data_IF_230283058445
#
_entry.id   IF_230283058445
#
_cell.length_a   1.000
_cell.length_b   1.000
_cell.length_c   1.000
_cell.angle_alpha   90.00
_cell.angle_beta   90.00
_cell.angle_gamma   90.00
#
_symmetry.space_group_name_H-M   'P 1'
#
loop_
_entity.id
_entity.type
_entity.pdbx_description
1 polymer ?
#
# COMPACT_ATOMS: atom_id res chain seq x y z
N UNK A 1 -1.70 -2.76 19.33
CA UNK A 1 -2.93 -0.90 19.25
C UNK A 1 -2.77 -0.95 17.80
N UNK A 2 -3.89 -0.08 17.67
CA UNK A 2 -4.60 0.04 16.62
C UNK A 2 -4.19 0.98 16.38
N UNK A 3 -3.21 2.20 15.00
CA UNK A 3 -3.85 3.27 15.08
C UNK A 3 -4.96 3.69 14.61
N UNK A 4 -5.38 4.73 15.15
CA UNK A 4 -6.65 5.65 14.58
C UNK A 4 -5.94 6.46 13.73
N UNK A 5 -5.81 5.81 12.29
CA UNK A 5 -5.45 6.64 11.70
C UNK A 5 -6.54 7.03 11.05
N UNK A 6 -7.16 8.03 11.05
CA UNK A 6 -8.80 8.89 10.01
C UNK A 6 -8.44 8.25 8.48
N UNK A 7 -7.34 8.58 8.06
CA UNK A 7 -7.04 8.15 6.82
C UNK A 7 -5.88 7.09 6.59
N UNK A 8 -6.21 6.06 5.48
CA UNK A 8 -5.80 5.13 5.25
C UNK A 8 -5.50 5.28 3.41
N UNK A 9 -4.42 5.37 2.72
CA UNK A 9 -3.67 5.47 1.61
C UNK A 9 -3.30 3.84 0.81
N UNK A 10 -4.30 3.76 -0.50
CA UNK A 10 -4.26 2.38 -1.08
C UNK A 10 -3.32 2.84 -2.44
N UNK A 11 -2.10 2.30 -2.97
CA UNK A 11 -1.15 2.55 -4.22
C UNK A 11 -1.91 1.80 -5.23
N UNK A 12 -2.24 2.21 -6.27
CA UNK A 12 -2.96 1.31 -7.51
C UNK A 12 -2.79 1.48 -8.84
N UNK A 13 -3.00 1.23 -10.02
CA UNK A 13 -3.37 1.14 -11.05
C UNK A 13 -4.36 2.10 -11.69
N UNK A 14 -4.23 2.55 -12.59
CA UNK A 14 -5.71 2.39 -13.59
C UNK A 14 -6.55 1.74 -13.88
N UNK A 15 -5.64 0.38 -14.73
CA UNK A 15 -6.48 -0.44 -14.90
C UNK A 15 -6.76 -1.34 -13.78
N UNK A 16 -5.87 -2.03 -12.82
CA UNK A 16 -6.81 -2.11 -11.48
C UNK A 16 -7.98 -1.55 -10.97
N UNK A 17 -8.01 0.11 -10.98
CA UNK A 17 -9.09 0.89 -10.46
C UNK A 17 -10.47 0.39 -11.46
N UNK A 18 -10.45 0.12 -12.68
CA UNK A 18 -11.56 -0.56 -13.76
C UNK A 18 -11.74 -1.60 -13.14
N UNK A 19 -11.09 -2.55 -12.21
CA UNK A 19 -11.04 -3.75 -11.94
C UNK A 19 -12.37 -3.29 -10.15
N UNK A 20 -11.23 -2.54 -9.65
CA UNK A 20 -11.89 -2.39 -8.11
C UNK A 20 -13.52 -1.37 -8.13
N UNK A 21 -13.74 -1.04 -8.89
CA UNK A 21 -15.15 0.46 -9.43
C UNK A 21 -16.11 -0.95 -9.77
N UNK A 22 -15.61 -2.34 -10.98
CA UNK A 22 -16.66 -2.95 -10.98
C UNK A 22 -17.30 -3.67 -10.53
N UNK A 23 -15.97 -3.87 -9.10
CA UNK A 23 -16.19 -5.23 -8.39
C UNK A 23 -16.99 -4.38 -6.87
N UNK A 24 -17.11 -3.29 -6.74
CA UNK A 24 -17.46 -2.41 -5.77
C UNK A 24 -16.43 -2.44 -4.46
N UNK A 25 -15.21 -3.48 -4.56
CA UNK A 25 -14.28 -3.61 -3.55
C UNK A 25 -13.08 -3.64 -4.11
N UNK A 26 -11.46 -3.30 -3.49
CA UNK A 26 -10.35 -3.45 -3.07
C UNK A 26 -10.33 -4.93 -2.89
N UNK A 27 -9.89 -6.21 -3.41
CA UNK A 27 -10.01 -7.54 -3.07
C UNK A 27 -8.20 -7.38 -2.23
N UNK A 28 -7.91 -8.40 -1.73
CA UNK A 28 -7.12 -9.14 -1.26
C UNK A 28 -5.96 -9.02 -2.18
N UNK A 29 -4.89 -9.26 -2.37
CA UNK A 29 -3.92 -9.82 -3.72
C UNK A 29 -4.13 -11.34 -3.86
N UNK A 30 -4.37 -11.90 -4.84
CA UNK A 30 -4.94 -13.50 -5.53
C UNK A 30 -3.50 -14.28 -4.91
N UNK A 31 -2.14 -13.42 -4.35
CA UNK A 31 -0.97 -14.44 -4.45
C UNK A 31 0.11 -13.06 -3.70
N UNK A 32 1.50 -13.88 -3.35
CA UNK A 32 2.31 -13.16 -2.44
C UNK A 32 1.59 -13.51 -1.44
N UNK A 33 1.84 -11.85 -0.24
CA UNK A 33 1.46 -11.69 1.83
C UNK A 33 -0.35 -11.74 1.50
N UNK A 34 -1.24 -11.95 0.67
CA UNK A 34 -2.66 -12.14 0.26
C UNK A 34 -3.30 -11.27 1.34
N UNK A 35 -3.17 -9.90 0.99
CA UNK A 35 -4.22 -9.04 2.12
C UNK A 35 -4.15 -7.61 1.10
N UNK A 36 -4.62 -6.88 2.06
CA UNK A 36 -5.09 -5.17 0.94
C UNK A 36 -3.88 -4.17 1.18
N UNK A 37 -3.02 -3.80 0.69
CA UNK A 37 -1.93 -3.29 1.38
C UNK A 37 -2.27 -1.52 1.28
N UNK A 38 -2.12 -0.95 2.57
CA UNK A 38 -2.84 0.23 3.12
C UNK A 38 -1.72 1.10 3.73
N UNK A 39 -1.36 1.74 3.77
CA UNK A 39 -0.62 2.73 4.47
C UNK A 39 -1.40 4.37 4.69
N UNK A 40 -0.77 5.02 5.93
CA UNK A 40 -0.93 6.50 6.02
C UNK A 40 0.21 7.08 5.89
N UNK A 41 0.48 6.76 4.67
CA UNK A 41 1.50 7.84 4.30
C UNK A 41 1.66 8.13 2.84
N UNK A 42 1.15 8.91 2.02
CA UNK A 42 1.11 9.23 0.95
C UNK A 42 2.00 8.84 -0.31
N UNK A 43 3.34 9.11 0.51
CA UNK A 43 4.26 8.76 -0.70
C UNK A 43 4.94 7.45 -0.05
N UNK A 44 4.37 6.71 0.31
CA UNK A 44 4.71 5.10 0.29
C UNK A 44 3.45 4.82 -0.49
N UNK A 45 2.08 4.96 -0.33
CA UNK A 45 0.66 5.18 -1.70
C UNK A 45 1.70 5.40 -3.03
N UNK A 46 2.07 6.33 -3.11
CA UNK A 46 2.80 7.23 -4.24
C UNK A 46 3.10 5.72 -4.98
N UNK A 47 4.88 5.02 -4.27
CA UNK A 47 5.54 4.44 -4.54
C UNK A 47 4.66 2.65 -4.97
N UNK A 48 4.02 2.10 -4.12
CA UNK A 48 3.17 1.30 -4.67
C UNK A 48 2.31 1.53 -6.27
N UNK A 49 1.50 2.63 -5.82
CA UNK A 49 1.32 3.14 -7.19
C UNK A 49 1.97 3.27 -7.92
N UNK A 50 3.28 3.86 -7.86
CA UNK A 50 4.16 3.60 -9.42
C UNK A 50 4.47 1.87 -9.64
N UNK A 51 4.97 1.19 -8.86
CA UNK A 51 4.97 -0.56 -8.72
C UNK A 51 4.08 -0.47 -10.12
N UNK A 52 2.47 -0.94 -8.98
CA UNK A 52 1.82 -1.03 -9.81
C UNK A 52 1.53 -0.83 -11.59
N UNK A 53 1.47 0.34 -11.52
CA UNK A 53 1.41 0.86 -12.94
C UNK A 53 2.51 0.78 -13.49
N UNK A 54 4.21 0.18 -13.29
CA UNK A 54 5.03 -0.28 -13.96
C UNK A 54 4.70 -1.86 -14.44
N UNK A 55 3.90 -2.53 -13.19
CA UNK A 55 3.53 -4.03 -13.50
C UNK A 55 2.41 -4.00 -14.63
N UNK A 56 1.53 -3.08 -14.38
CA UNK A 56 0.63 -3.08 -15.61
C UNK A 56 0.46 -1.94 -16.84
N UNK A 57 1.37 -2.18 -17.77
CA UNK A 57 1.48 -1.89 -18.93
C UNK A 57 1.18 -0.73 -19.43
N UNK A 58 0.99 0.63 -19.89
CA UNK A 58 0.11 1.48 -20.08
C UNK A 58 -0.87 2.29 -19.33
N UNK A 59 -0.35 1.18 -17.98
CA UNK A 59 -1.16 2.10 -16.95
C UNK A 59 -0.67 3.24 -16.47
N UNK A 60 -1.21 4.44 -15.83
CA UNK A 60 -1.02 5.43 -14.82
C UNK A 60 -1.75 4.98 -13.32
N UNK A 61 -0.31 5.24 -12.24
CA UNK A 61 -1.08 4.93 -10.87
C UNK A 61 -1.42 6.00 -10.31
N UNK A 62 -2.42 5.28 -9.68
CA UNK A 62 -3.37 6.06 -8.56
C UNK A 62 -3.70 5.47 -7.83
N UNK A 63 -3.89 6.85 -6.24
CA UNK A 63 -3.88 6.53 -5.11
C UNK A 63 -5.26 6.78 -4.25
N UNK A 64 -5.44 5.65 -3.73
CA UNK A 64 -7.29 5.56 -3.38
C UNK A 64 -7.46 6.49 -2.29
N UNK A 65 -8.01 7.35 -1.52
CA UNK A 65 -7.90 7.64 -0.25
C UNK A 65 -8.72 7.04 0.44
N UNK A 66 -8.58 6.34 1.64
CA UNK A 66 -9.35 5.37 2.46
C UNK A 66 -9.49 6.00 3.83
N UNK A 67 -11.29 5.99 4.30
CA UNK A 67 -11.79 6.32 5.56
C UNK A 67 -11.52 5.19 6.40
N UNK A 68 -10.18 5.41 7.21
CA UNK A 68 -9.68 4.52 8.22
C UNK A 68 -10.75 3.56 9.32
N UNK A 69 -11.70 4.41 10.23
CA UNK A 69 -12.72 4.07 10.50
C UNK A 69 -13.40 3.16 9.90
N UNK A 70 -13.36 2.70 8.43
CA UNK A 70 -14.42 1.52 8.12
C UNK A 70 -13.69 0.58 7.21
N UNK A 71 -12.42 0.51 8.54
CA UNK A 71 -11.58 -0.60 7.36
C UNK A 71 -10.84 -1.24 8.54
N UNK A 72 -11.29 -2.61 8.71
CA UNK A 72 -10.29 -3.55 10.04
C UNK A 72 -8.44 -3.74 9.27
N UNK A 73 -7.86 -2.89 9.49
CA UNK A 73 -6.03 -2.41 9.16
C UNK A 73 -5.18 -2.91 10.08
N UNK A 74 -4.45 -3.89 10.43
CA UNK A 74 -3.15 -4.34 11.02
C UNK A 74 -1.82 -3.98 11.06
N UNK A 75 -1.39 -3.45 11.85
CA UNK A 75 0.26 -3.39 11.09
C UNK A 75 1.44 -4.49 10.07
N UNK A 76 1.62 -4.36 9.27
CA UNK A 76 1.77 -5.25 8.25
C UNK A 76 3.47 -5.93 8.56
N UNK A 77 3.82 -6.79 8.42
CA UNK A 77 5.33 -7.46 8.40
C UNK A 77 5.26 -8.69 7.66
N UNK A 78 6.16 -8.45 6.54
CA UNK A 78 5.94 -9.98 5.88
C UNK A 78 7.40 -10.72 6.80
N UNK A 79 6.53 -12.02 6.59
CA UNK A 79 6.95 -13.17 6.98
C UNK A 79 8.32 -13.76 6.19
N UNK A 80 8.29 -13.07 5.17
CA UNK A 80 9.30 -13.71 4.02
C UNK A 80 10.60 -13.12 4.25
N UNK A 81 9.96 -11.47 4.06
CA UNK A 81 11.50 -10.82 4.41
C UNK A 81 11.87 -11.03 5.72
N UNK A 82 11.24 -11.02 6.83
CA UNK A 82 11.50 -11.57 7.77
C UNK A 82 10.77 -9.92 8.57
N UNK A 83 10.27 -10.54 10.12
CA UNK A 83 9.95 -9.19 11.34
C UNK A 83 10.93 -7.94 11.26
N UNK A 84 10.57 -7.18 10.81
CA UNK A 84 10.96 -5.50 10.89
C UNK A 84 11.79 -5.14 9.39
N UNK A 85 11.50 -5.32 8.45
CA UNK A 85 12.24 -5.71 6.76
C UNK A 85 11.31 -4.40 6.54
N UNK A 86 10.21 -4.53 6.63
CA UNK A 86 9.24 -3.90 5.43
C UNK A 86 8.58 -2.30 6.51
N UNK A 87 8.76 -2.76 8.06
CA UNK A 87 8.98 -1.86 8.59
C UNK A 87 8.82 -0.54 8.60
N UNK A 88 9.35 0.06 7.68
CA UNK A 88 9.56 1.94 6.98
C UNK A 88 8.56 1.87 5.91
N UNK A 89 7.80 0.94 5.27
CA UNK A 89 6.63 0.74 4.57
C UNK A 89 5.38 1.72 5.23
N UNK A 90 5.70 1.52 6.37
CA UNK A 90 4.53 1.67 7.46
C UNK A 90 2.97 1.21 6.93
N UNK A 91 3.32 -0.07 6.62
CA UNK A 91 2.35 -1.03 5.79
C UNK A 91 1.58 -1.59 6.85
N UNK A 92 -0.32 -1.24 6.15
CA UNK A 92 -1.12 -1.74 6.87
C UNK A 92 -1.57 -3.05 6.14
N UNK A 93 -1.71 -4.23 6.71
CA UNK A 93 -2.88 -5.28 5.96
C UNK A 93 -4.21 -5.09 6.49
N UNK A 94 -5.12 -5.37 5.63
CA UNK A 94 -6.27 -5.88 5.53
C UNK A 94 -7.10 -7.16 5.25
N UNK A 95 -6.96 -7.87 6.21
CA UNK A 95 -7.15 -9.20 5.47
C UNK A 95 -8.53 -9.42 4.60
N UNK A 96 -9.34 -8.21 4.53
CA UNK A 96 -10.85 -8.71 3.94
C UNK A 96 -10.77 -7.79 3.27
N UNK A 97 -11.46 -8.01 2.47
CA UNK A 97 -11.62 -6.82 0.85
C UNK A 97 -12.28 -5.35 1.72
N UNK A 98 -11.65 -4.52 1.43
CA UNK A 98 -11.99 -2.86 1.42
C UNK A 98 -13.47 -2.60 0.33
N UNK A 99 -14.33 -2.40 0.86
CA UNK A 99 -15.20 -2.17 -0.19
C UNK A 99 -15.40 -0.49 -0.44
N UNK A 100 -16.26 -0.27 -1.58
CA UNK A 100 -15.70 1.32 -2.24
C UNK A 100 -16.04 2.28 -1.39
N UNK A 101 -17.34 2.18 -0.57
CA UNK A 101 -18.16 2.87 0.35
C UNK A 101 -16.90 3.95 1.37
N UNK A 102 -15.91 2.60 1.81
CA UNK A 102 -14.71 2.97 2.52
C UNK A 102 -13.91 4.22 1.17
N UNK A 103 -13.93 4.36 0.36
CA UNK A 103 -13.11 5.22 -0.81
C UNK A 103 -13.40 6.44 -0.73
N UNK A 104 -12.91 7.84 0.03
CA UNK A 104 -13.29 9.25 0.34
C UNK A 104 -13.04 10.14 -1.13
N UNK A 105 -11.95 9.27 -2.50
CA UNK A 105 -11.40 9.90 -2.92
C UNK A 105 -10.25 9.19 -3.29
N UNK A 106 -10.38 9.64 -4.89
CA UNK A 106 -9.45 9.20 -6.02
C UNK A 106 -8.46 10.04 -6.39
N UNK A 107 -7.54 9.79 -6.59
CA UNK A 107 -6.38 10.84 -7.01
C UNK A 107 -5.06 9.99 -7.82
N UNK A 108 -5.33 10.91 -9.22
CA UNK A 108 -3.91 10.11 -10.42
C UNK A 108 -2.96 10.77 -9.83
N UNK A 109 -1.80 9.95 -9.90
CA UNK A 109 -0.52 10.54 -9.40
C UNK A 109 0.33 10.69 -10.82
N UNK A 110 1.29 11.53 -11.06
CA UNK A 110 2.38 11.57 -11.69
C UNK A 110 3.35 10.51 -11.91
N UNK A 111 3.29 9.96 -13.28
CA UNK A 111 4.19 8.72 -13.03
C UNK A 111 5.55 9.26 -12.70
N UNK A 112 6.16 9.12 -11.87
CA UNK A 112 8.00 9.34 -11.45
C UNK A 112 8.39 8.11 -11.66
N UNK A 113 9.88 8.00 -11.63
CA UNK A 113 10.62 6.81 -11.89
C UNK A 113 10.53 6.15 -10.46
N UNK A 114 11.21 4.87 -10.44
CA UNK A 114 10.92 4.18 -8.99
C UNK A 114 12.20 4.66 -8.06
N UNK A 115 13.28 5.35 -9.29
CA UNK A 115 14.34 5.94 -8.18
C UNK A 115 14.18 7.11 -7.86
N UNK A 116 12.90 7.70 -7.67
CA UNK A 116 12.68 9.00 -7.17
C UNK A 116 12.18 8.43 -5.77
N UNK A 117 11.99 7.34 -5.17
CA UNK A 117 11.76 6.85 -3.71
C UNK A 117 12.49 5.86 -3.31
N UNK A 118 14.03 6.18 -3.65
CA UNK A 118 15.29 5.23 -3.11
C UNK A 118 15.60 5.73 -1.35
N UNK A 119 14.57 6.21 -1.30
CA UNK A 119 14.81 6.58 0.34
C UNK A 119 13.44 5.64 1.16
N UNK A 120 12.88 4.98 0.30
CA UNK A 120 11.61 3.90 0.49
C UNK A 120 12.63 2.64 0.09
N UNK A 121 13.42 2.74 -0.71
CA UNK A 121 14.10 1.59 -1.34
C UNK A 121 15.14 1.15 -0.13
N UNK A 122 15.74 2.01 0.12
CA UNK A 122 17.59 1.70 0.71
C UNK A 122 16.98 1.98 2.56
N UNK A 123 15.31 2.07 2.76
CA UNK A 123 15.31 2.33 4.65
C UNK A 123 16.33 1.45 5.52
N UNK A 124 16.86 2.08 6.51
CA UNK A 124 18.19 1.78 7.45
C UNK A 124 17.97 0.42 8.20
N UNK A 125 18.13 -1.10 7.97
CA UNK A 125 17.87 -2.07 8.45
C UNK A 125 18.56 -1.65 9.96
N UNK A 126 17.41 -1.08 10.95
CA UNK A 126 18.08 -1.37 12.30
C UNK A 126 18.93 -2.46 13.13
N UNK A 127 19.84 -3.06 12.16
CA UNK A 127 21.27 -3.79 12.04
C UNK A 127 21.83 -3.56 13.89
N UNK A 128 20.87 -3.61 14.88
CA UNK A 128 21.47 -3.07 16.82
C UNK A 128 22.27 -3.90 16.30
N UNK A 129 23.64 -4.24 15.83
CA UNK A 129 24.73 -4.86 16.39
C UNK A 129 24.55 -5.66 18.15
N UNK A 130 24.54 -6.81 17.98
CA UNK A 130 24.83 -7.25 19.01
C UNK A 130 26.07 -8.36 18.77
N UNK A 131 27.37 -7.68 18.60
CA UNK A 131 28.64 -8.71 18.96
C UNK A 131 28.43 -9.22 20.39
N UNK A 132 28.40 -10.78 19.67
CA UNK A 132 28.39 -11.63 21.61
C UNK A 132 29.66 -11.98 21.12
#
# INVERSE_FOLDING_TARGET
MTKDADLLFHGTSSSRLTGILSAGQIDPAPSGDQHVSLTDDIEVAAYFANLASDADEDATPVILVIEGGKVEALPFSSDVWGKGACDWEREYASLKPVALEAIKKIEKQDPRPLNSFDHLRNAPSKRGRKKR
#
